data_IF_340036719538
#
_entry.id   IF_340036719538
#
_cell.length_a   1.000
_cell.length_b   1.000
_cell.length_c   1.000
_cell.angle_alpha   90.00
_cell.angle_beta   90.00
_cell.angle_gamma   90.00
#
_symmetry.space_group_name_H-M   'P 1'
#
loop_
_entity.id
_entity.type
_entity.pdbx_description
1 polymer ?
#
# COMPACT_ATOMS: atom_id res chain seq x y z
N UNK A 1 -20.40 -14.43 58.06
CA UNK A 1 -20.22 -15.98 57.49
C UNK A 1 -18.68 -16.38 57.82
N UNK A 2 -17.58 -16.28 57.82
CA UNK A 2 -16.62 -16.27 57.35
C UNK A 2 -16.27 -16.74 58.92
N UNK A 3 -16.22 -15.91 59.63
CA UNK A 3 -15.63 -15.85 60.98
C UNK A 3 -15.81 -17.30 61.59
N UNK A 4 -16.38 -18.02 61.59
CA UNK A 4 -16.83 -18.99 62.34
C UNK A 4 -16.40 -20.05 61.37
N UNK A 5 -15.67 -20.06 60.51
CA UNK A 5 -15.48 -21.39 59.73
C UNK A 5 -14.53 -21.95 60.10
N UNK A 6 -13.63 -23.30 59.75
CA UNK A 6 -12.74 -24.20 60.31
C UNK A 6 -11.17 -23.55 59.37
N UNK A 7 -10.29 -24.00 59.92
CA UNK A 7 -8.91 -23.47 59.09
C UNK A 7 -9.32 -23.69 57.71
N UNK A 8 -9.04 -25.09 57.77
CA UNK A 8 -9.60 -26.11 56.72
C UNK A 8 -10.24 -25.72 55.41
N UNK A 9 -11.09 -25.44 56.05
CA UNK A 9 -12.72 -24.76 55.21
C UNK A 9 -12.28 -23.05 54.42
N UNK A 10 -11.65 -22.41 55.36
CA UNK A 10 -11.28 -21.23 54.66
C UNK A 10 -9.88 -21.37 53.60
N UNK A 11 -9.05 -22.76 54.11
CA UNK A 11 -7.93 -22.53 53.20
C UNK A 11 -8.28 -23.40 51.57
N UNK A 12 -9.42 -24.06 51.78
CA UNK A 12 -10.33 -24.74 50.71
C UNK A 12 -10.79 -23.73 49.99
N UNK A 13 -11.75 -22.41 50.24
CA UNK A 13 -12.42 -21.38 49.79
C UNK A 13 -11.03 -20.71 49.03
N UNK A 14 -9.99 -20.16 50.14
CA UNK A 14 -8.90 -19.25 49.28
C UNK A 14 -8.39 -20.02 48.12
N UNK A 15 -8.38 -21.51 48.09
CA UNK A 15 -7.46 -22.09 46.63
C UNK A 15 -8.76 -22.59 45.91
N UNK A 16 -10.11 -22.23 46.18
CA UNK A 16 -10.84 -22.77 45.16
C UNK A 16 -10.91 -21.25 44.25
N UNK A 17 -11.39 -20.26 44.96
CA UNK A 17 -11.33 -19.03 43.92
C UNK A 17 -10.08 -18.87 43.45
N UNK A 18 -8.79 -19.32 43.81
CA UNK A 18 -7.48 -19.19 43.30
C UNK A 18 -7.76 -19.87 41.81
N UNK A 19 -7.89 -21.37 42.18
CA UNK A 19 -8.18 -21.81 40.57
C UNK A 19 -9.57 -21.33 39.55
N UNK A 20 -10.50 -20.92 40.45
CA UNK A 20 -11.56 -19.95 39.54
C UNK A 20 -11.02 -18.78 38.63
N UNK A 21 -10.28 -18.73 39.43
CA UNK A 21 -9.31 -17.05 38.78
C UNK A 21 -8.25 -17.36 37.26
N UNK A 22 -7.70 -18.74 37.61
CA UNK A 22 -6.67 -19.15 36.95
C UNK A 22 -7.14 -19.83 35.92
N UNK A 23 -8.75 -20.28 35.74
CA UNK A 23 -9.10 -21.02 34.70
C UNK A 23 -10.19 -19.57 33.97
N UNK A 24 -10.82 -18.52 34.30
CA UNK A 24 -10.73 -17.15 33.98
C UNK A 24 -9.76 -16.45 32.94
N UNK A 25 -8.59 -16.35 33.73
CA UNK A 25 -7.43 -16.23 32.73
C UNK A 25 -6.89 -16.65 31.59
N UNK A 26 -7.34 -18.37 31.79
CA UNK A 26 -6.89 -18.75 30.59
C UNK A 26 -7.78 -19.16 29.79
N UNK A 27 -8.93 -18.99 30.10
CA UNK A 27 -9.78 -18.46 28.92
C UNK A 27 -9.80 -17.21 28.35
N UNK A 28 -9.51 -16.23 28.64
CA UNK A 28 -9.11 -14.97 28.75
C UNK A 28 -8.26 -14.89 27.37
N UNK A 29 -7.02 -15.22 27.79
CA UNK A 29 -5.62 -15.42 27.42
C UNK A 29 -5.79 -16.36 25.85
N UNK A 30 -6.22 -17.32 25.78
CA UNK A 30 -7.02 -17.78 24.54
C UNK A 30 -7.36 -17.35 23.73
N UNK A 31 -8.43 -17.01 24.36
CA UNK A 31 -9.53 -15.64 23.25
C UNK A 31 -8.55 -14.50 23.06
N UNK A 32 -7.90 -13.83 23.45
CA UNK A 32 -7.17 -13.02 23.18
C UNK A 32 -5.82 -13.48 22.35
N UNK A 33 -5.27 -14.34 22.43
CA UNK A 33 -4.13 -15.20 21.29
C UNK A 33 -4.99 -15.49 20.31
N UNK A 34 -6.14 -15.78 19.96
CA UNK A 34 -6.87 -16.24 18.74
C UNK A 34 -7.15 -14.64 18.18
N UNK A 35 -7.94 -13.87 18.60
CA UNK A 35 -7.53 -12.33 18.15
C UNK A 35 -6.10 -11.85 17.64
N UNK A 36 -5.29 -12.14 18.51
CA UNK A 36 -3.88 -11.43 17.89
C UNK A 36 -3.51 -12.54 16.31
N UNK A 37 -3.76 -13.87 16.63
CA UNK A 37 -3.23 -14.85 15.23
C UNK A 37 -4.05 -14.15 14.15
N UNK A 38 -5.60 -13.85 14.44
CA UNK A 38 -6.46 -14.00 13.41
C UNK A 38 -5.85 -12.27 12.42
N UNK A 39 -5.81 -11.27 13.66
CA UNK A 39 -4.63 -10.12 12.88
C UNK A 39 -3.80 -10.40 12.17
N UNK A 40 -2.62 -11.11 12.90
CA UNK A 40 -1.60 -11.78 12.42
C UNK A 40 -1.78 -11.88 10.60
N UNK A 41 -2.75 -12.98 10.69
CA UNK A 41 -2.75 -13.18 9.08
C UNK A 41 -3.44 -12.41 8.21
N UNK A 42 -4.15 -11.55 8.94
CA UNK A 42 -4.52 -10.18 7.99
C UNK A 42 -3.20 -9.43 7.17
N UNK A 43 -2.47 -8.85 8.61
CA UNK A 43 -1.49 -8.25 8.02
C UNK A 43 -0.08 -8.90 7.11
N UNK A 44 -0.18 -10.37 7.35
CA UNK A 44 0.76 -10.88 6.56
C UNK A 44 -0.17 -11.62 4.92
N UNK A 45 -1.26 -12.22 4.79
CA UNK A 45 -2.20 -12.52 3.79
C UNK A 45 -2.35 -11.11 3.15
N UNK A 46 -2.64 -9.79 3.61
CA UNK A 46 -3.21 -8.65 2.62
C UNK A 46 -2.23 -7.60 2.95
N UNK A 47 -2.45 -7.09 3.91
CA UNK A 47 -1.28 -5.44 3.96
C UNK A 47 0.38 -5.67 3.62
N UNK A 48 0.36 -7.03 4.14
CA UNK A 48 1.90 -7.12 3.23
C UNK A 48 2.29 -7.25 1.72
N UNK A 49 1.44 -7.59 1.14
CA UNK A 49 1.00 -7.80 0.01
C UNK A 49 0.81 -6.27 -0.56
N UNK A 50 -0.30 -5.78 0.13
CA UNK A 50 -0.70 -4.78 -0.54
C UNK A 50 0.56 -3.57 -0.60
N UNK A 51 0.92 -3.31 0.60
CA UNK A 51 2.38 -2.63 0.50
C UNK A 51 3.20 -2.34 -0.32
N UNK A 52 4.05 -3.85 -0.70
CA UNK A 52 4.81 -4.55 -1.45
C UNK A 52 4.51 -3.77 -3.09
N UNK A 53 3.05 -4.03 -3.00
CA UNK A 53 2.14 -3.41 -4.75
C UNK A 53 2.59 -2.01 -4.34
N UNK A 54 1.82 -1.22 -3.43
CA UNK A 54 1.56 0.16 -3.31
C UNK A 54 3.73 0.63 -3.90
N UNK A 55 4.29 0.04 -2.88
CA UNK A 55 5.88 0.50 -3.28
C UNK A 55 6.50 0.43 -4.58
N UNK A 56 5.78 -0.94 -5.40
CA UNK A 56 6.12 -1.21 -6.71
C UNK A 56 5.31 0.25 -7.59
N UNK A 57 4.34 0.26 -7.72
CA UNK A 57 3.70 1.46 -8.29
C UNK A 57 4.01 2.50 -7.86
N UNK A 58 4.69 2.80 -6.71
CA UNK A 58 5.51 3.73 -6.51
C UNK A 58 6.83 4.72 -6.90
N UNK A 59 7.48 3.34 -7.22
CA UNK A 59 8.72 2.79 -7.66
C UNK A 59 8.58 3.49 -9.17
N UNK A 60 8.04 2.65 -9.81
CA UNK A 60 7.64 2.63 -11.47
C UNK A 60 7.39 4.13 -11.64
N UNK A 61 6.27 4.62 -10.72
CA UNK A 61 5.44 6.25 -11.20
C UNK A 61 7.17 7.04 -11.26
N UNK A 62 7.62 6.95 -10.52
CA UNK A 62 9.03 7.32 -10.45
C UNK A 62 9.70 7.32 -11.56
N UNK A 63 9.76 6.02 -12.34
CA UNK A 63 11.18 5.38 -12.88
C UNK A 63 10.50 6.29 -14.22
N UNK A 64 9.08 5.97 -14.47
CA UNK A 64 7.85 6.88 -15.95
C UNK A 64 8.21 8.18 -15.31
N UNK A 65 9.02 8.97 -14.51
CA UNK A 65 9.09 10.22 -14.32
C UNK A 65 10.54 10.84 -14.70
N UNK A 66 11.32 9.70 -14.25
CA UNK A 66 12.43 10.02 -15.10
C UNK A 66 12.87 9.99 -16.50
N UNK A 67 12.39 8.47 -16.94
CA UNK A 67 12.28 8.03 -18.04
C UNK A 67 11.19 9.52 -19.29
N UNK A 68 10.48 10.25 -18.65
CA UNK A 68 10.18 11.50 -18.92
C UNK A 68 11.32 12.93 -19.20
N UNK A 69 11.95 12.80 -18.10
CA UNK A 69 12.80 14.03 -18.32
C UNK A 69 13.81 13.11 -19.19
N UNK A 70 14.61 11.81 -19.39
CA UNK A 70 15.20 11.37 -20.06
C UNK A 70 15.26 11.43 -21.76
N UNK A 71 13.75 11.94 -22.19
CA UNK A 71 13.02 11.61 -23.24
C UNK A 71 13.08 13.85 -23.54
N UNK A 72 12.84 14.42 -22.56
CA UNK A 72 12.85 16.25 -22.60
C UNK A 72 14.71 16.49 -22.84
N UNK A 73 15.43 15.91 -22.30
CA UNK A 73 16.61 15.83 -22.43
C UNK A 73 17.67 15.48 -23.43
N UNK A 74 17.01 14.50 -24.10
CA UNK A 74 17.44 13.82 -25.58
C UNK A 74 17.65 14.76 -26.45
N UNK A 75 18.72 14.78 -27.30
CA UNK A 75 18.99 15.70 -28.59
C UNK A 75 18.70 14.80 -29.60
N UNK A 76 18.86 13.23 -29.49
CA UNK A 76 18.46 12.57 -30.60
C UNK A 76 17.61 11.45 -31.01
N UNK A 77 17.16 10.98 -32.15
CA UNK A 77 15.86 10.12 -32.28
C UNK A 77 16.44 8.94 -31.79
N UNK A 78 17.19 8.62 -31.32
CA UNK A 78 17.97 6.99 -30.86
C UNK A 78 17.33 7.42 -29.20
N UNK A 79 17.99 8.24 -28.89
CA UNK A 79 17.70 9.00 -27.30
C UNK A 79 16.40 9.26 -27.03
N UNK A 80 15.43 9.61 -27.71
CA UNK A 80 14.09 9.55 -27.46
C UNK A 80 13.48 8.12 -27.37
N UNK A 81 13.73 7.65 -28.38
CA UNK A 81 13.28 6.15 -29.02
C UNK A 81 13.34 5.18 -27.53
N UNK A 82 14.34 5.12 -27.16
CA UNK A 82 14.79 4.53 -26.17
C UNK A 82 14.08 5.47 -24.58
N UNK A 83 13.76 6.41 -24.50
CA UNK A 83 13.15 7.00 -23.46
C UNK A 83 11.99 6.41 -23.55
N UNK A 84 11.03 6.27 -24.44
CA UNK A 84 9.89 6.22 -25.12
C UNK A 84 9.32 4.55 -24.92
N UNK A 85 10.50 3.60 -25.32
CA UNK A 85 10.97 2.33 -25.03
C UNK A 85 10.36 2.30 -23.30
N UNK A 86 11.22 2.68 -22.71
CA UNK A 86 11.64 3.16 -20.80
C UNK A 86 9.83 3.34 -20.24
N UNK A 87 9.66 4.25 -20.75
CA UNK A 87 8.25 4.99 -20.25
C UNK A 87 6.96 3.67 -20.60
N UNK A 88 7.09 2.84 -22.29
CA UNK A 88 5.98 1.78 -22.23
C UNK A 88 5.98 0.63 -21.03
N UNK A 89 7.89 0.29 -20.97
CA UNK A 89 7.80 -1.31 -20.07
C UNK A 89 7.27 -0.51 -18.69
N UNK A 90 7.45 0.69 -18.20
CA UNK A 90 7.40 1.46 -17.11
C UNK A 90 5.43 1.36 -16.81
N UNK A 91 5.08 1.98 -17.86
CA UNK A 91 3.58 1.99 -17.92
C UNK A 91 2.91 0.63 -17.75
N UNK A 92 3.98 -0.33 -18.30
CA UNK A 92 3.08 -1.76 -18.00
C UNK A 92 3.46 -2.46 -16.90
N UNK A 93 4.16 -2.31 -16.11
CA UNK A 93 4.58 -2.39 -15.02
C UNK A 93 3.69 -1.94 -14.26
N UNK A 94 3.26 -0.29 -13.82
CA UNK A 94 2.29 0.64 -13.35
C UNK A 94 0.75 0.01 -13.39
N UNK A 95 0.43 -1.02 -14.72
CA UNK A 95 -0.81 -1.21 -14.96
C UNK A 95 -0.92 -2.53 -14.70
N UNK A 96 -0.10 -3.03 -14.34
CA UNK A 96 -0.07 -4.73 -13.69
C UNK A 96 -0.08 -5.11 -12.14
N UNK A 97 0.97 -3.92 -11.90
CA UNK A 97 0.95 -3.75 -10.54
C UNK A 97 -0.63 -3.37 -9.63
N UNK A 98 -1.03 -2.07 -10.71
CA UNK A 98 -2.41 -1.80 -10.04
C UNK A 98 -3.69 -2.84 -10.54
N UNK A 99 -3.70 -3.95 -11.11
CA UNK A 99 -4.44 -4.87 -11.21
C UNK A 99 -4.43 -6.06 -10.49
N UNK A 100 -3.04 -6.13 -9.86
CA UNK A 100 -3.01 -6.76 -8.71
C UNK A 100 -3.64 -6.43 -7.21
N UNK A 101 -2.87 -4.91 -6.85
CA UNK A 101 -3.80 -4.30 -5.69
C UNK A 101 -5.15 -3.66 -5.62
N UNK A 102 -5.63 -3.73 -6.95
CA UNK A 102 -7.32 -3.83 -7.23
C UNK A 102 -7.85 -5.06 -6.43
N UNK A 103 -7.26 -6.01 -6.61
CA UNK A 103 -7.72 -7.86 -5.94
C UNK A 103 -7.68 -7.49 -4.53
N UNK A 104 -6.60 -6.89 -4.08
CA UNK A 104 -5.85 -6.77 -2.07
C UNK A 104 -6.73 -5.66 -1.64
N UNK A 105 -7.60 -4.74 -2.14
CA UNK A 105 -8.38 -3.93 -1.44
C UNK A 105 -9.59 -4.49 -0.37
N UNK A 106 -9.51 -3.98 0.57
CA UNK A 106 -9.83 -4.51 1.81
C UNK A 106 -10.83 -3.63 2.71
N UNK A 107 -11.12 -2.70 2.08
CA UNK A 107 -12.22 -1.68 2.72
C UNK A 107 -12.50 -0.54 1.85
N UNK A 108 -13.79 -0.13 2.27
CA UNK A 108 -14.68 0.91 1.87
C UNK A 108 -13.75 2.15 1.31
N UNK A 109 -12.92 2.46 2.40
CA UNK A 109 -11.91 4.19 2.56
C UNK A 109 -10.75 3.82 1.39
N UNK A 110 -10.34 2.74 1.20
CA UNK A 110 -9.21 2.16 0.74
C UNK A 110 -9.57 2.10 -0.69
N UNK A 111 -10.71 1.74 -1.10
CA UNK A 111 -11.43 1.63 -2.43
C UNK A 111 -11.93 3.04 -2.89
N UNK A 112 -11.94 3.75 -2.01
CA UNK A 112 -12.35 5.14 -2.63
C UNK A 112 -10.69 6.25 -2.76
N UNK A 113 -9.54 5.59 -1.84
CA UNK A 113 -8.49 6.34 -2.09
C UNK A 113 -7.99 5.98 -3.70
N UNK A 114 -8.30 4.57 -3.69
CA UNK A 114 -7.68 4.26 -5.28
C UNK A 114 -8.10 4.48 -6.15
N UNK A 115 -9.96 4.83 -6.19
CA UNK A 115 -10.20 5.69 -7.22
C UNK A 115 -10.00 6.90 -7.48
N UNK A 116 -9.64 7.52 -6.39
CA UNK A 116 -9.20 9.22 -6.66
C UNK A 116 -8.07 8.94 -7.26
N UNK A 117 -7.03 8.18 -6.98
CA UNK A 117 -5.73 8.09 -7.18
C UNK A 117 -5.99 7.78 -8.53
N UNK A 118 -6.56 6.93 -8.80
CA UNK A 118 -6.48 6.35 -10.71
C UNK A 118 -6.83 7.64 -11.33
N UNK A 119 -7.83 8.34 -10.89
CA UNK A 119 -8.60 9.37 -11.81
C UNK A 119 -7.53 10.09 -11.74
N UNK A 120 -6.30 11.00 -10.75
CA UNK A 120 -5.17 11.66 -11.13
C UNK A 120 -4.25 11.17 -11.77
N UNK A 121 -4.41 9.87 -11.45
CA UNK A 121 -3.11 9.20 -12.94
C UNK A 121 -3.27 9.29 -14.05
N UNK A 122 -4.53 8.85 -14.34
CA UNK A 122 -5.34 8.95 -15.35
C UNK A 122 -4.95 10.61 -16.00
N UNK A 123 -5.56 11.69 -15.21
CA UNK A 123 -5.22 12.77 -15.72
C UNK A 123 -3.93 13.41 -15.93
N UNK A 124 -2.97 12.31 -15.20
CA UNK A 124 -1.42 12.65 -15.76
C UNK A 124 -0.69 12.17 -16.67
N UNK A 125 -1.66 11.20 -16.76
CA UNK A 125 -1.21 10.49 -18.30
C UNK A 125 -1.80 11.32 -19.72
N UNK A 126 -2.85 11.81 -19.57
CA UNK A 126 -3.22 13.00 -20.35
C UNK A 126 -1.91 13.83 -20.91
N UNK A 127 -1.88 14.64 -19.46
CA UNK A 127 -0.27 15.57 -19.54
C UNK A 127 0.60 15.35 -20.40
N UNK A 128 1.35 13.60 -19.81
CA UNK A 128 2.09 12.84 -20.76
C UNK A 128 1.76 13.40 -22.16
N UNK A 129 0.92 12.52 -22.52
CA UNK A 129 1.09 12.59 -24.19
C UNK A 129 0.97 13.80 -24.64
N UNK A 130 0.80 15.19 -23.72
CA UNK A 130 1.24 16.59 -24.61
C UNK A 130 2.58 17.10 -24.11
N UNK A 131 3.20 16.43 -23.51
CA UNK A 131 4.46 16.13 -23.08
C UNK A 131 5.55 15.72 -24.28
N UNK A 132 5.10 14.48 -24.88
CA UNK A 132 5.88 13.68 -25.56
C UNK A 132 5.61 14.57 -27.03
N UNK A 133 4.70 14.89 -27.00
CA UNK A 133 4.50 15.60 -28.47
C UNK A 133 5.81 16.53 -28.85
N UNK A 134 5.33 17.61 -27.68
CA UNK A 134 6.00 19.07 -27.89
C UNK A 134 7.71 18.56 -27.87
N UNK A 135 8.21 17.36 -27.07
CA UNK A 135 9.45 17.04 -26.71
C UNK A 135 9.56 16.82 -27.90
N UNK A 136 9.12 15.55 -28.79
CA UNK A 136 9.53 15.25 -30.38
C UNK A 136 10.07 16.48 -31.30
N UNK A 137 9.52 17.58 -30.75
CA UNK A 137 9.88 18.59 -31.93
C UNK A 137 11.18 19.59 -31.39
N UNK A 138 11.94 18.93 -30.43
CA UNK A 138 12.68 19.60 -29.34
C UNK A 138 12.99 20.48 -29.04
N UNK A 139 11.51 20.73 -28.27
CA UNK A 139 10.86 22.25 -27.65
C UNK A 139 11.08 21.80 -26.30
N UNK A 140 12.35 21.94 -25.85
CA UNK A 140 12.58 21.28 -24.41
C UNK A 140 12.20 22.01 -23.14
N UNK A 141 12.17 23.69 -23.36
CA UNK A 141 11.68 24.49 -22.10
C UNK A 141 10.40 24.37 -22.41
N UNK A 142 9.39 24.21 -23.38
CA UNK A 142 8.01 23.99 -23.33
C UNK A 142 7.33 22.94 -22.83
N UNK A 143 8.38 22.00 -23.00
CA UNK A 143 8.18 20.50 -22.47
C UNK A 143 8.61 20.59 -21.04
N UNK A 144 9.14 21.06 -20.40
CA UNK A 144 9.65 21.23 -19.07
C UNK A 144 8.16 22.12 -17.85
N UNK A 145 7.90 23.29 -19.01
CA UNK A 145 6.87 23.92 -18.21
C UNK A 145 5.55 22.66 -18.33
N UNK A 146 4.99 21.97 -19.39
CA UNK A 146 4.41 20.68 -19.32
C UNK A 146 4.44 20.24 -18.11
N UNK A 147 5.74 19.82 -18.25
CA UNK A 147 6.14 18.61 -16.56
C UNK A 147 5.97 19.40 -15.31
N UNK A 148 5.91 20.84 -15.38
CA UNK A 148 5.74 21.14 -14.57
C UNK A 148 4.37 21.78 -13.80
N UNK A 149 3.40 21.14 -14.70
CA UNK A 149 1.67 21.00 -14.53
C UNK A 149 1.42 19.85 -13.72
N UNK A 150 2.08 19.16 -13.39
CA UNK A 150 2.06 17.98 -12.79
C UNK A 150 2.62 17.84 -11.44
N UNK A 151 2.99 18.88 -10.58
CA UNK A 151 3.91 18.80 -9.21
C UNK A 151 2.59 19.31 -8.43
N UNK A 152 1.51 19.23 -8.98
CA UNK A 152 0.08 19.40 -7.77
C UNK A 152 -0.60 18.35 -7.66
#
# INVERSE_FOLDING_TARGET
>A
MIKNMNVSSKLGLGFGILIILVILLGIISIQKMSSVNDQSTVISENWMPSLKVIEEINTATSDFRIAQYDHILSQTPEGMQKAEKDLADTLSTINESREVYEKLISSDEEKSLYIEFSKQFDAYLEIHKELIVVSRENKTEEARKIMGKTKK
#
